data_IF_521283374511
#
_entry.id   IF_521283374511
#
_cell.length_a   1.000
_cell.length_b   1.000
_cell.length_c   1.000
_cell.angle_alpha   90.00
_cell.angle_beta   90.00
_cell.angle_gamma   90.00
#
_symmetry.space_group_name_H-M   'P 1'
#
loop_
_entity.id
_entity.type
_entity.pdbx_description
1 polymer ?
#
# COMPACT_ATOMS: atom_id res chain seq x y z
N UNK A 1 14.24 -3.97 -3.17
CA UNK A 1 13.09 -3.22 -3.60
C UNK A 1 11.97 -3.83 -4.36
N UNK A 2 10.70 -3.32 -4.54
CA UNK A 2 9.65 -3.94 -5.60
C UNK A 2 10.07 -3.96 -6.96
N UNK A 3 10.07 -4.80 -7.96
CA UNK A 3 10.65 -4.87 -9.13
C UNK A 3 10.29 -3.81 -9.87
N UNK A 4 10.63 -2.89 -11.41
CA UNK A 4 10.35 -1.81 -12.00
C UNK A 4 8.85 -2.45 -12.53
N UNK A 5 7.93 -1.76 -12.62
CA UNK A 5 6.73 -2.06 -13.63
C UNK A 5 5.62 -2.76 -12.74
N UNK A 6 5.77 -2.84 -11.05
CA UNK A 6 5.16 -3.74 -10.63
C UNK A 6 3.92 -3.00 -9.91
N UNK A 7 3.97 -1.53 -9.98
CA UNK A 7 2.95 -0.94 -9.51
C UNK A 7 1.81 -0.31 -10.50
N UNK A 8 2.27 -0.80 -11.73
CA UNK A 8 1.11 -0.49 -12.73
C UNK A 8 0.61 -2.09 -13.17
N UNK A 9 1.47 -2.95 -13.02
CA UNK A 9 0.52 -4.90 -13.32
C UNK A 9 0.36 -5.07 -11.98
N UNK A 10 -0.52 -4.74 -10.83
CA UNK A 10 -0.91 -5.23 -9.58
C UNK A 10 -2.11 -6.63 -9.53
N UNK A 11 -1.52 -7.59 -9.16
CA UNK A 11 -2.14 -8.73 -8.87
C UNK A 11 -3.82 -8.72 -9.10
N UNK A 12 -4.91 -9.25 -9.55
CA UNK A 12 -6.11 -9.55 -8.78
C UNK A 12 -6.34 -9.81 -7.43
N UNK A 13 -5.47 -10.58 -6.61
CA UNK A 13 -5.66 -10.81 -5.97
C UNK A 13 -4.10 -10.83 -4.12
N UNK A 14 -4.61 -10.53 -3.55
CA UNK A 14 -3.06 -10.54 -2.44
C UNK A 14 -3.62 -11.03 -1.34
N UNK A 15 -3.28 -12.40 -0.88
CA UNK A 15 -4.03 -13.18 0.33
C UNK A 15 -5.13 -13.38 0.04
N UNK A 16 -6.36 -12.94 1.42
CA UNK A 16 -7.26 -12.90 0.94
C UNK A 16 -8.06 -11.49 0.57
N UNK A 17 -7.63 -10.92 0.03
CA UNK A 17 -7.91 -9.49 -0.41
C UNK A 17 -7.98 -9.70 -2.07
N UNK A 18 -8.92 -9.33 -2.27
CA UNK A 18 -9.75 -9.03 -4.01
C UNK A 18 -9.64 -7.89 -4.53
N UNK A 19 -9.29 -7.33 -5.99
CA UNK A 19 -9.90 -6.03 -6.28
C UNK A 19 -11.33 -6.17 -6.57
N UNK A 20 -11.40 -5.08 -5.97
CA UNK A 20 -13.25 -4.45 -6.64
C UNK A 20 -13.21 -4.05 -7.73
N UNK A 21 -14.75 -4.67 -8.66
CA UNK A 21 -15.03 -4.27 -9.91
C UNK A 21 -14.77 -2.97 -10.18
N UNK A 22 -13.77 -2.31 -10.88
CA UNK A 22 -12.92 -0.97 -11.48
C UNK A 22 -14.07 -0.01 -12.07
N UNK A 23 -14.37 1.03 -11.47
CA UNK A 23 -15.57 1.53 -11.40
C UNK A 23 -14.81 3.13 -11.15
N UNK A 24 -13.67 3.31 -10.55
CA UNK A 24 -12.73 3.83 -9.76
C UNK A 24 -11.23 4.63 -11.10
N UNK A 25 -11.12 5.40 -10.38
CA UNK A 25 -9.48 6.04 -10.83
C UNK A 25 -8.47 4.97 -10.31
N UNK A 26 -8.44 4.55 -8.95
CA UNK A 26 -7.48 3.95 -8.06
C UNK A 26 -8.03 2.00 -8.09
N UNK A 27 -6.86 1.38 -8.33
CA UNK A 27 -7.23 0.01 -7.84
C UNK A 27 -8.00 -0.17 -6.20
N UNK A 28 -8.68 -0.71 -6.16
CA UNK A 28 -9.50 -1.06 -4.44
C UNK A 28 -9.52 -2.55 -4.54
N UNK A 29 -8.62 -2.78 -3.51
CA UNK A 29 -9.30 -4.30 -2.96
C UNK A 29 -9.62 -4.75 -1.49
N UNK A 30 -10.44 -5.19 -1.25
CA UNK A 30 -11.16 -5.52 -0.43
C UNK A 30 -11.34 -6.58 -0.03
N UNK A 31 -11.36 -6.88 1.73
CA UNK A 31 -11.43 -8.24 2.51
C UNK A 31 -13.08 -8.26 3.65
N UNK A 32 -13.24 -8.43 3.60
CA UNK A 32 -14.44 -8.47 4.82
C UNK A 32 -15.15 -6.50 4.71
N UNK A 33 -15.01 -6.38 6.02
CA UNK A 33 -15.57 -4.77 5.98
C UNK A 33 -14.24 -4.06 5.20
N UNK A 34 -13.16 -4.46 5.57
CA UNK A 34 -12.05 -3.88 4.83
C UNK A 34 -11.56 -3.21 3.62
N UNK A 35 -11.34 -2.18 3.27
CA UNK A 35 -11.02 -1.99 1.57
C UNK A 35 -9.42 -0.64 1.99
N UNK A 36 -9.18 -1.16 0.98
CA UNK A 36 -7.63 -0.12 0.84
C UNK A 36 -7.26 0.70 -0.90
N UNK A 37 -6.70 1.34 -0.71
CA UNK A 37 -6.96 2.21 -2.31
C UNK A 37 -5.29 2.11 -2.75
N UNK A 38 -5.07 2.08 -3.84
CA UNK A 38 -3.41 1.83 -3.87
C UNK A 38 -3.35 3.31 -5.28
N UNK A 39 -2.29 3.67 -5.25
CA UNK A 39 -1.50 4.30 -6.26
C UNK A 39 -0.47 4.34 -6.40
N UNK A 40 0.00 4.50 -7.63
CA UNK A 40 1.27 4.30 -7.97
C UNK A 40 1.94 5.57 -8.34
N UNK A 41 3.07 6.43 -7.72
CA UNK A 41 3.86 7.36 -8.23
C UNK A 41 4.79 7.39 -8.89
N UNK A 42 5.30 6.89 -9.97
CA UNK A 42 6.18 6.80 -10.72
C UNK A 42 7.55 8.16 -10.73
N UNK A 43 8.59 7.60 -10.28
CA UNK A 43 9.73 8.25 -10.79
C UNK A 43 9.86 9.52 -9.13
N UNK A 44 8.79 8.48 -8.30
CA UNK A 44 8.77 9.48 -6.78
C UNK A 44 10.14 9.08 -5.94
N UNK A 45 10.87 9.60 -5.50
CA UNK A 45 11.06 9.23 -4.39
C UNK A 45 10.93 8.80 -2.75
N UNK A 46 11.31 7.43 -2.56
CA UNK A 46 10.43 6.94 -1.13
C UNK A 46 11.21 7.46 -0.57
N UNK A 47 12.17 8.21 0.23
CA UNK A 47 12.97 8.60 1.45
C UNK A 47 11.95 9.85 1.77
N UNK A 48 11.41 10.94 0.63
CA UNK A 48 10.93 11.82 1.26
C UNK A 48 9.93 11.45 1.68
N UNK A 49 8.90 10.59 0.25
CA UNK A 49 7.31 10.09 0.72
C UNK A 49 7.27 9.56 1.89
N UNK A 50 8.21 8.37 2.07
CA UNK A 50 8.18 8.30 3.40
C UNK A 50 8.31 9.21 4.99
N UNK A 51 8.44 9.89 5.24
CA UNK A 51 8.69 11.24 5.89
C UNK A 51 7.08 11.49 6.05
N UNK A 52 5.91 11.21 5.34
CA UNK A 52 4.50 11.24 5.67
C UNK A 52 3.99 10.38 6.79
N UNK A 53 4.34 9.37 6.77
CA UNK A 53 4.23 8.21 7.99
C UNK A 53 4.49 8.79 8.96
N UNK A 54 4.04 9.97 9.74
CA UNK A 54 4.16 10.64 10.94
C UNK A 54 3.98 9.51 12.41
N UNK A 55 3.05 8.85 12.34
CA UNK A 55 2.36 8.24 13.93
C UNK A 55 2.92 6.24 13.57
N UNK A 56 2.46 5.61 14.64
CA UNK A 56 2.66 4.47 14.37
C UNK A 56 2.99 3.64 13.45
N UNK A 57 4.34 4.19 13.49
CA UNK A 57 5.41 3.79 12.31
C UNK A 57 5.76 2.08 12.03
N UNK A 58 5.37 1.13 11.06
CA UNK A 58 5.46 0.10 11.43
C UNK A 58 6.60 -0.15 9.89
N UNK A 59 7.64 -1.03 9.78
CA UNK A 59 8.04 -1.29 8.72
C UNK A 59 7.84 -2.37 8.27
N UNK A 60 7.64 -2.50 6.90
CA UNK A 60 6.70 -3.70 6.09
C UNK A 60 7.75 -3.96 4.71
N UNK A 61 7.61 -5.05 4.72
CA UNK A 61 8.31 -5.72 2.92
C UNK A 61 9.27 -4.24 2.61
N UNK A 62 8.96 -3.93 1.22
CA UNK A 62 9.96 -2.93 0.95
C UNK A 62 9.55 -1.42 0.90
N UNK A 63 8.56 -1.10 2.70
CA UNK A 63 8.55 0.18 2.90
C UNK A 63 8.29 0.19 4.30
N UNK A 64 7.36 1.28 4.46
CA UNK A 64 6.76 1.53 5.88
C UNK A 64 5.23 2.11 5.92
N UNK A 65 4.66 1.44 6.89
CA UNK A 65 3.40 1.82 7.06
C UNK A 65 3.07 2.41 8.34
N UNK A 66 1.85 2.87 8.46
CA UNK A 66 1.18 3.80 9.79
C UNK A 66 0.03 4.81 9.40
N UNK A 67 0.37 6.06 10.07
CA UNK A 67 -0.64 7.15 9.78
C UNK A 67 -0.16 8.07 9.28
N UNK A 68 -0.27 9.26 8.71
CA UNK A 68 -0.45 10.61 8.38
C UNK A 68 -0.69 11.02 9.89
N UNK A 69 -0.51 12.71 9.82
CA UNK A 69 -1.03 13.57 11.13
C UNK A 69 -2.30 13.31 12.20
N UNK A 70 -3.09 12.36 11.21
CA UNK A 70 -4.43 12.17 10.94
C UNK A 70 -4.19 10.78 11.32
N UNK A 71 -4.77 10.21 12.69
CA UNK A 71 -4.62 8.80 12.80
C UNK A 71 -5.46 7.98 12.18
N UNK A 72 -6.42 8.20 11.58
CA UNK A 72 -7.38 7.18 10.89
C UNK A 72 -7.03 7.49 9.33
N UNK A 73 -6.24 8.55 8.88
CA UNK A 73 -5.47 8.32 7.67
C UNK A 73 -4.47 7.35 7.50
N UNK A 74 -4.82 6.11 7.72
CA UNK A 74 -4.32 4.97 7.41
C UNK A 74 -3.01 5.19 5.86
N UNK A 75 -1.53 4.68 5.74
CA UNK A 75 -0.99 4.96 4.84
C UNK A 75 -0.05 3.63 4.75
N UNK A 76 0.54 3.19 3.85
CA UNK A 76 2.12 2.41 3.63
C UNK A 76 2.85 3.01 2.17
N UNK A 77 3.83 3.23 2.09
CA UNK A 77 4.43 3.85 1.28
C UNK A 77 5.84 2.47 0.96
N UNK A 78 5.40 1.86 -0.48
CA UNK A 78 6.18 0.63 -0.83
C UNK A 78 6.96 0.88 -1.69
N UNK A 79 8.74 1.08 -1.77
CA UNK A 79 9.75 1.32 -2.50
C UNK A 79 9.60 0.48 -3.92
N UNK A 80 9.27 1.03 -4.56
CA UNK A 80 9.79 -0.13 -6.00
C UNK A 80 10.65 0.94 -6.54
N UNK A 81 11.79 -0.34 -7.97
CA UNK A 81 12.75 0.59 -8.42
C UNK A 81 12.44 1.70 -9.46
N UNK A 82 11.02 1.72 -9.73
CA UNK A 82 10.91 2.88 -11.05
C UNK A 82 9.67 3.63 -10.10
N UNK A 83 9.42 3.82 -8.61
CA UNK A 83 8.79 5.44 -8.07
C UNK A 83 8.29 4.74 -6.60
N UNK A 84 7.24 5.06 -6.29
CA UNK A 84 6.48 4.41 -5.29
C UNK A 84 5.18 3.92 -5.01
N UNK A 85 4.72 2.70 -4.25
CA UNK A 85 3.42 2.55 -4.45
C UNK A 85 2.92 2.83 -2.95
N UNK A 86 1.87 3.62 -3.24
CA UNK A 86 0.95 4.54 -1.91
C UNK A 86 -0.12 3.50 -1.77
N UNK A 87 -0.28 3.06 -0.67
CA UNK A 87 -1.45 2.38 -0.09
C UNK A 87 -2.69 2.83 0.96
N UNK A 88 -3.71 3.44 1.25
CA UNK A 88 -4.45 4.13 1.92
C UNK A 88 -5.41 3.30 2.36
N UNK A 89 -5.99 3.55 3.67
CA UNK A 89 -6.97 3.24 4.20
C UNK A 89 -7.50 4.22 5.14
N UNK A 90 -8.94 3.75 5.58
CA UNK A 90 -9.14 4.77 6.68
C UNK A 90 -9.63 3.77 7.71
N UNK A 91 -8.71 3.76 8.72
CA UNK A 91 -8.39 3.71 9.84
C UNK A 91 -9.93 2.91 10.51
N UNK A 92 -10.91 3.84 10.61
CA UNK A 92 -12.56 3.45 11.24
C UNK A 92 -12.90 2.12 10.27
N UNK A 93 -12.39 1.79 9.38
CA UNK A 93 -13.02 0.55 9.02
C UNK A 93 -11.93 -0.49 8.55
N UNK A 94 -10.36 -0.06 8.39
CA UNK A 94 -9.44 -1.13 8.15
C UNK A 94 -8.78 -0.85 9.06
N UNK A 95 -8.43 -2.15 9.88
CA UNK A 95 -7.07 -1.86 11.27
C UNK A 95 -6.04 -1.64 10.41
N UNK A 96 -4.89 -1.22 11.29
CA UNK A 96 -3.76 -0.66 10.86
C UNK A 96 -2.51 -2.08 10.50
N UNK A 97 -3.10 -3.06 11.24
CA UNK A 97 -2.33 -4.32 11.44
C UNK A 97 -2.52 -5.08 10.47
N UNK A 98 -4.03 -5.22 9.32
CA UNK A 98 -4.83 -5.78 8.50
C UNK A 98 -4.11 -4.78 7.07
N UNK A 99 -3.88 -3.11 7.03
CA UNK A 99 -2.84 -2.74 6.40
C UNK A 99 -1.53 -2.76 5.71
N UNK A 100 -1.02 -3.38 7.30
CA UNK A 100 0.70 -3.74 7.25
C UNK A 100 0.37 -5.41 6.83
N UNK A 101 -0.38 -6.36 7.04
CA UNK A 101 -0.34 -7.62 6.74
C UNK A 101 -0.65 -7.80 4.94
N UNK A 102 -1.44 -6.88 4.26
CA UNK A 102 -1.55 -6.06 3.09
C UNK A 102 -0.19 -5.96 1.95
N UNK A 103 0.68 -5.10 2.88
CA UNK A 103 1.34 -4.42 2.30
C UNK A 103 2.96 -5.57 1.96
N UNK A 104 2.62 -6.12 2.91
CA UNK A 104 3.71 -7.09 3.09
C UNK A 104 3.15 -8.48 2.01
N UNK A 105 2.40 -9.07 2.04
CA UNK A 105 1.58 -9.69 1.03
C UNK A 105 1.66 -9.28 -0.56
N UNK A 106 1.23 -8.23 -0.82
CA UNK A 106 1.76 -7.51 -2.00
C UNK A 106 3.17 -7.29 -2.64
N UNK A 107 3.96 -7.27 -1.23
CA UNK A 107 5.43 -6.69 -1.66
C UNK A 107 5.71 -8.37 -2.19
N UNK A 108 5.54 -9.43 -1.31
CA UNK A 108 6.25 -10.25 -1.73
C UNK A 108 5.43 -10.90 -3.18
N UNK A 109 4.21 -10.62 -3.15
CA UNK A 109 3.43 -11.23 -4.37
C UNK A 109 3.90 -10.11 -6.07
N UNK A 110 4.20 -9.11 -5.84
CA UNK A 110 5.14 -8.87 -6.77
C UNK A 110 6.28 -9.16 -6.69
N UNK A 111 7.19 -9.42 -5.89
CA UNK A 111 8.39 -9.71 -5.81
C UNK A 111 9.43 -8.74 -6.09
N UNK A 112 10.90 -8.99 -5.09
CA UNK A 112 11.75 -7.63 -5.24
C UNK A 112 12.95 -8.44 -5.92
N UNK A 113 13.72 -7.35 -6.43
CA UNK A 113 14.95 -6.94 -6.51
C UNK A 113 15.85 -6.67 -6.03
#
# INVERSE_FOLDING_TARGET
>A
MIKAGAGTNLPAQVGTWVTADAGGQYPVYTSGDSSVSLSFLAGSDYDGIATNVTNSRTVVGAGVCGSTSVETNLTCYLKTADGVINISADGSTTPLVALVDFADQLTTTLGTS
#
